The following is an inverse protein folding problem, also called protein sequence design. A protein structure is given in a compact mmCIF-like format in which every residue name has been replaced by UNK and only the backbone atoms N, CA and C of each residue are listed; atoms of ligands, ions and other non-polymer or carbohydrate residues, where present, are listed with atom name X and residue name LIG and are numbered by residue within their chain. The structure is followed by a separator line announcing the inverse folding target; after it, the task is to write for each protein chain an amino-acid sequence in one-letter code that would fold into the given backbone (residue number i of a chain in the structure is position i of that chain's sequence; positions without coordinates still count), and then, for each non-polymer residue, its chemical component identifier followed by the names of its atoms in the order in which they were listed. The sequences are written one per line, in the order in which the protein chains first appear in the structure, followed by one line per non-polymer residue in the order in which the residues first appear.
data_IF_804785178491
#
_entry.id   IF_804785178491
#
_cell.length_a   1.000
_cell.length_b   1.000
_cell.length_c   1.000
_cell.angle_alpha   90.00
_cell.angle_beta   90.00
_cell.angle_gamma   90.00
#
_symmetry.space_group_name_H-M   'P 1'
#
loop_
_entity.id
_entity.type
_entity.pdbx_description
1 polymer ?
#
# COMPACT_ATOMS: atom_id res chain seq x y z
N UNK A 1 -6.12 -9.77 2.47
CA UNK A 1 -5.33 -8.92 3.47
C UNK A 1 -5.17 -8.17 3.95
N UNK A 2 -5.33 -7.32 5.23
CA UNK A 2 -5.41 -6.51 5.94
C UNK A 2 -4.17 -5.80 5.21
N UNK A 3 -4.49 -4.17 5.01
CA UNK A 3 -3.16 -3.23 4.38
C UNK A 3 -2.60 -2.50 5.33
N UNK A 4 -4.14 -1.83 5.81
CA UNK A 4 -3.48 -0.91 7.13
C UNK A 4 -3.81 -1.58 8.08
N UNK A 5 -2.99 -1.72 9.51
CA UNK A 5 -2.68 -2.66 10.80
C UNK A 5 -2.70 -1.50 11.31
N UNK A 6 -2.78 -0.60 12.34
CA UNK A 6 -4.54 -1.73 13.30
C UNK A 6 -5.83 -1.21 13.00
N UNK A 7 -5.85 -0.67 11.54
CA UNK A 7 -6.79 0.06 11.67
C UNK A 7 -8.29 -0.71 10.81
N UNK A 8 -7.70 -1.88 10.61
CA UNK A 8 -8.58 -2.65 9.72
C UNK A 8 -9.07 -2.07 8.19
N UNK A 9 -7.97 -1.21 7.67
CA UNK A 9 -8.54 -0.51 6.34
C UNK A 9 -8.05 -2.35 4.78
N UNK A 10 -9.11 -1.87 4.50
CA UNK A 10 -8.62 -3.06 3.14
C UNK A 10 -7.88 -1.93 1.83
N UNK A 11 -8.42 -0.74 1.80
CA UNK A 11 -8.25 0.39 1.17
C UNK A 11 -7.65 1.47 1.19
N UNK A 12 -6.46 1.78 0.21
CA UNK A 12 -6.06 3.40 0.55
C UNK A 12 -6.31 4.56 -0.85
N UNK A 13 -6.37 5.74 -0.89
CA UNK A 13 -6.71 6.50 -2.10
C UNK A 13 -5.29 7.58 -2.19
N UNK A 14 -4.66 7.61 -3.30
CA UNK A 14 -3.49 9.02 -3.55
C UNK A 14 -3.94 9.99 -3.67
N UNK A 15 -3.35 11.15 -2.78
CA UNK A 15 -3.52 12.25 -2.61
C UNK A 15 -2.39 12.89 -2.90
N UNK A 16 -2.54 14.24 -3.48
CA UNK A 16 -1.59 15.30 -3.82
C UNK A 16 -0.50 14.24 -5.17
N UNK A 17 -0.52 13.47 -5.57
CA UNK A 17 0.19 12.66 -6.15
C UNK A 17 1.11 12.12 -5.68
N UNK A 18 1.50 12.22 -4.66
CA UNK A 18 2.66 11.85 -3.50
C UNK A 18 2.52 10.99 -1.99
N UNK A 19 1.15 11.26 -1.90
CA UNK A 19 0.66 9.89 -0.48
C UNK A 19 0.39 9.39 -0.62
N UNK A 20 0.41 8.35 -0.04
CA UNK A 20 -0.99 6.96 0.31
C UNK A 20 -1.52 7.50 1.17
N UNK A 21 -2.74 7.51 1.51
CA UNK A 21 -4.17 7.78 2.74
C UNK A 21 -4.76 6.52 3.08
N UNK A 22 -4.83 6.09 4.12
CA UNK A 22 -5.53 5.04 4.96
C UNK A 22 -6.96 5.70 4.44
N UNK A 23 -8.10 4.79 4.10
CA UNK A 23 -9.43 5.19 4.07
C UNK A 23 -10.09 5.06 5.30
N UNK A 24 -9.72 4.37 6.23
CA UNK A 24 -10.42 4.34 7.33
C UNK A 24 -9.60 5.02 8.70
N UNK A 25 -8.72 5.35 8.54
CA UNK A 25 -7.39 6.12 9.28
C UNK A 25 -7.28 7.46 9.19
N UNK A 26 -7.28 7.79 8.05
CA UNK A 26 -6.27 8.97 7.44
C UNK A 26 -5.34 8.93 7.46
N UNK A 27 -4.28 8.09 8.20
CA UNK A 27 -3.00 8.04 8.15
C UNK A 27 -2.80 8.33 6.76
N UNK A 28 -1.11 8.76 6.63
CA UNK A 28 -0.32 9.09 5.44
C UNK A 28 1.06 8.23 5.63
N UNK A 29 1.04 7.98 4.21
CA UNK A 29 2.92 7.67 3.82
C UNK A 29 3.10 8.11 2.76
N UNK A 30 4.14 8.80 2.25
CA UNK A 30 5.06 9.05 1.32
C UNK A 30 4.81 7.65 -0.08
N UNK A 31 4.49 8.04 -1.24
CA UNK A 31 4.15 7.03 -1.76
C UNK A 31 5.49 6.12 -2.41
N UNK A 32 6.60 6.79 -2.28
CA UNK A 32 7.91 6.41 -2.97
C UNK A 32 8.93 5.23 -2.04
N UNK A 33 9.14 6.05 -0.71
CA UNK A 33 9.50 5.74 0.67
C UNK A 33 8.80 4.67 1.84
N UNK A 34 7.58 5.02 1.41
CA UNK A 34 6.56 4.33 2.50
C UNK A 34 6.38 5.07 3.98
N UNK A 35 7.05 5.94 3.89
CA UNK A 35 7.80 6.68 5.79
C UNK A 35 6.09 7.39 5.70
N UNK A 36 6.08 7.34 7.04
CA UNK A 36 5.26 7.79 7.65
C UNK A 36 5.05 8.85 8.03
N UNK A 37 3.86 10.16 7.05
CA UNK A 37 4.02 11.59 7.43
C UNK A 37 2.84 11.90 8.61
N UNK A 38 2.09 11.68 8.83
CA UNK A 38 1.24 11.78 9.65
C UNK A 38 0.09 10.80 9.89
N UNK A 39 -0.39 10.24 10.95
CA UNK A 39 -1.77 10.02 11.47
C UNK A 39 -1.07 8.76 12.77
N UNK A 40 -1.92 7.80 13.16
CA UNK A 40 -1.94 6.98 14.27
C UNK A 40 -1.38 5.86 13.96
N UNK A 41 -1.28 5.09 12.46
CA UNK A 41 -0.57 4.01 12.07
C UNK A 41 0.41 4.17 11.04
N UNK A 42 1.21 5.62 11.41
CA UNK A 42 2.84 5.36 10.84
C UNK A 42 3.82 4.68 10.72
N UNK A 43 3.90 3.83 12.47
CA UNK A 43 4.76 2.36 12.35
C UNK A 43 4.25 1.43 11.61
N UNK A 44 3.13 1.40 10.74
CA UNK A 44 2.41 0.37 10.40
C UNK A 44 2.24 0.74 8.40
N UNK A 45 3.80 0.91 8.05
CA UNK A 45 3.11 1.37 6.78
C UNK A 45 2.82 0.04 5.85
N UNK A 46 2.41 0.35 4.66
CA UNK A 46 1.65 -0.46 3.68
C UNK A 46 3.12 -1.37 3.46
N UNK A 47 2.39 -3.22 2.64
CA UNK A 47 3.64 -3.27 1.87
C UNK A 47 4.19 -2.89 0.79
N UNK A 48 5.11 -3.01 0.73
CA UNK A 48 5.67 -2.04 -1.01
C UNK A 48 5.00 -3.26 -2.11
N UNK A 49 4.23 -2.83 -2.94
CA UNK A 49 4.22 -3.97 -4.26
C UNK A 49 5.51 -3.13 -5.31
N UNK A 50 6.28 -4.40 -5.25
CA UNK A 50 7.18 -4.64 -6.54
C UNK A 50 6.24 -4.63 -7.97
N UNK A 51 6.37 -4.26 -8.65
CA UNK A 51 5.67 -4.13 -10.00
C UNK A 51 6.76 -4.63 -10.92
N UNK A 52 7.09 -6.29 -11.19
CA UNK A 52 7.74 -6.80 -12.43
C UNK A 52 7.34 -6.53 -13.48
N UNK A 53 7.33 -5.59 -14.39
CA UNK A 53 7.37 -5.88 -16.26
C UNK A 53 7.62 -6.83 -16.36
N UNK A 54 6.88 -8.41 -17.14
CA UNK A 54 7.35 -9.48 -17.35
C UNK A 54 6.41 -9.57 -18.87
N UNK A 55 7.49 -9.28 -20.26
CA UNK A 55 6.60 -9.09 -21.34
C UNK A 55 5.37 -8.90 -21.85
N UNK A 56 5.19 -7.40 -21.20
CA UNK A 56 3.87 -6.65 -21.38
C UNK A 56 2.94 -7.01 -20.14
N UNK A 57 2.89 -7.81 -19.33
CA UNK A 57 2.35 -8.14 -18.69
C UNK A 57 2.59 -7.55 -17.08
N UNK A 58 1.71 -6.51 -16.71
CA UNK A 58 2.16 -6.14 -15.08
C UNK A 58 1.73 -6.73 -14.50
N UNK A 59 2.75 -8.02 -13.53
CA UNK A 59 2.52 -8.66 -12.30
C UNK A 59 2.87 -8.24 -11.26
N UNK A 60 1.27 -7.97 -10.67
CA UNK A 60 1.51 -7.56 -9.15
C UNK A 60 1.75 -8.26 -8.16
N UNK A 61 3.01 -8.93 -8.01
CA UNK A 61 3.67 -9.20 -6.92
C UNK A 61 2.92 -9.15 -5.63
N UNK A 62 1.66 -9.32 -5.01
CA UNK A 62 1.40 -9.43 -4.02
C UNK A 62 2.06 -10.36 -3.04
N UNK A 63 2.65 -9.38 -1.61
CA UNK A 63 2.94 -10.93 -0.62
C UNK A 63 2.03 -12.49 -0.57
N UNK A 64 0.97 -11.89 -1.00
CA UNK A 64 -0.02 -13.31 -0.71
C UNK A 64 0.24 -13.40 -2.24
N UNK A 65 1.27 -15.25 -2.77
CA UNK A 65 1.52 -15.37 -3.84
C UNK A 65 0.04 -15.93 -4.54
N UNK A 66 -0.02 -15.04 -5.72
CA UNK A 66 -1.31 -15.12 -6.56
C UNK A 66 -0.78 -16.26 -7.23
N UNK A 67 -1.19 -17.42 -7.38
CA UNK A 67 -1.20 -18.84 -7.92
C UNK A 67 -2.24 -18.85 -9.05
N UNK A 68 -1.74 -18.31 -10.00
CA UNK A 68 -2.35 -18.77 -11.61
C UNK A 68 -2.55 -19.69 -11.86
N UNK A 69 -3.64 -20.65 -12.02
CA UNK A 69 -3.86 -21.54 -12.63
C UNK A 69 -4.85 -21.26 -13.89
#
# INVERSE_FOLDING_TARGET
VRVCEPCSSFSFHIIDGKYLQCDACGTRWDIETLQGISGGCISYPPPKLTTGLLNGVTVETSPTGLSLA
#
